data_IF_198569613448
#
_entry.id   IF_198569613448
#
_cell.length_a   1.000
_cell.length_b   1.000
_cell.length_c   1.000
_cell.angle_alpha   90.00
_cell.angle_beta   90.00
_cell.angle_gamma   90.00
#
_symmetry.space_group_name_H-M   'P 1'
#
loop_
_entity.id
_entity.type
_entity.pdbx_description
1 polymer ?
#
# COMPACT_ATOMS: atom_id res chain seq x y z
N UNK A 1 -12.98 -12.78 -19.01
CA UNK A 1 -12.95 -13.36 -18.04
C UNK A 1 -12.48 -12.04 -16.78
N UNK A 2 -13.66 -12.04 -16.12
CA UNK A 2 -13.45 -10.68 -15.03
C UNK A 2 -12.83 -11.01 -14.05
N UNK A 3 -12.83 -12.20 -13.69
CA UNK A 3 -11.43 -12.31 -12.79
C UNK A 3 -9.96 -12.11 -13.34
N UNK A 4 -9.75 -12.51 -14.40
CA UNK A 4 -8.18 -12.58 -15.30
C UNK A 4 -8.01 -10.99 -14.94
N UNK A 5 -9.12 -10.53 -15.66
CA UNK A 5 -9.04 -8.80 -15.84
C UNK A 5 -8.45 -8.16 -13.95
N UNK A 6 -9.43 -8.26 -13.42
CA UNK A 6 -9.14 -8.00 -11.80
C UNK A 6 -7.89 -8.17 -11.32
N UNK A 7 -7.68 -9.59 -11.79
CA UNK A 7 -6.10 -9.97 -11.15
C UNK A 7 -4.90 -9.44 -11.75
N UNK A 8 -4.79 -8.99 -12.96
CA UNK A 8 -3.80 -8.26 -14.28
C UNK A 8 -3.76 -6.62 -13.45
N UNK A 9 -4.89 -6.35 -13.30
CA UNK A 9 -5.50 -5.10 -12.71
C UNK A 9 -4.90 -4.73 -11.60
N UNK A 10 -5.14 -5.43 -10.61
CA UNK A 10 -4.70 -5.69 -9.36
C UNK A 10 -3.07 -5.80 -8.88
N UNK A 11 -2.67 -6.66 -9.89
CA UNK A 11 -0.72 -6.92 -9.64
C UNK A 11 -0.15 -6.01 -10.31
N UNK A 12 -0.79 -5.45 -11.61
CA UNK A 12 0.04 -4.67 -12.08
C UNK A 12 0.25 -2.81 -11.03
N UNK A 13 -1.21 -2.60 -10.37
CA UNK A 13 -1.03 -1.84 -9.12
C UNK A 13 -0.02 -2.08 -7.89
N UNK A 14 -0.37 -3.45 -7.22
CA UNK A 14 0.90 -3.70 -6.75
C UNK A 14 1.77 -3.52 -6.57
N UNK A 15 2.26 -4.00 -8.32
CA UNK A 15 3.76 -4.22 -8.55
C UNK A 15 4.23 -2.42 -8.61
N UNK A 16 3.83 -1.69 -8.67
CA UNK A 16 4.37 0.19 -7.85
C UNK A 16 4.10 0.22 -7.22
N UNK A 17 5.03 1.37 -6.02
CA UNK A 17 5.65 1.71 -5.30
C UNK A 17 4.74 1.65 -4.00
N UNK A 18 2.99 1.80 -4.73
CA UNK A 18 2.29 1.41 -3.30
C UNK A 18 1.82 -0.25 -3.19
N UNK A 19 2.57 -0.92 -3.47
CA UNK A 19 2.66 -2.07 -3.05
C UNK A 19 3.27 -2.79 -1.91
N UNK A 20 4.12 -1.52 -1.17
CA UNK A 20 4.82 -2.03 -0.08
C UNK A 20 3.51 -1.41 1.09
N UNK A 21 2.99 -0.73 0.85
CA UNK A 21 2.04 -0.10 1.39
C UNK A 21 0.83 -1.06 1.61
N UNK A 22 0.02 -1.75 0.51
CA UNK A 22 -0.82 -3.09 0.68
C UNK A 22 0.18 -3.95 1.50
N UNK A 23 1.23 -4.26 1.21
CA UNK A 23 1.82 -5.65 2.23
C UNK A 23 1.91 -5.50 3.38
N UNK A 24 2.35 -3.59 4.03
CA UNK A 24 2.52 -3.46 5.25
C UNK A 24 0.85 -3.01 6.37
N UNK A 25 -0.10 -2.73 4.65
CA UNK A 25 -1.14 -2.90 5.59
C UNK A 25 -2.05 -4.39 6.06
N UNK A 26 -1.93 -5.83 5.96
CA UNK A 26 -1.70 -6.57 6.75
C UNK A 26 -3.21 -7.18 6.63
N UNK A 27 -3.20 -7.91 6.96
CA UNK A 27 -4.89 -8.62 6.85
C UNK A 27 -5.02 -9.29 5.62
N UNK A 28 -6.16 -9.27 5.00
CA UNK A 28 -6.50 -9.92 3.28
C UNK A 28 -5.51 -9.35 2.24
N UNK A 29 -5.63 -7.64 2.72
CA UNK A 29 -4.67 -6.62 1.75
C UNK A 29 -3.34 -7.56 2.07
N UNK A 30 -2.59 -7.86 3.01
CA UNK A 30 -1.60 -7.95 2.59
C UNK A 30 -1.10 -9.32 2.01
N UNK A 31 -1.78 -10.31 2.45
CA UNK A 31 -1.97 -11.70 2.08
C UNK A 31 -1.72 -11.46 0.53
N UNK A 32 -3.10 -10.90 -0.37
CA UNK A 32 -3.33 -10.27 -1.70
C UNK A 32 -1.91 -9.63 -1.90
N UNK A 33 -1.06 -8.72 -1.35
CA UNK A 33 -0.10 -8.08 -1.93
C UNK A 33 1.47 -8.87 -1.82
N UNK A 34 1.42 -9.79 -0.91
CA UNK A 34 2.24 -11.24 -0.61
C UNK A 34 2.39 -11.87 -1.78
N UNK A 35 1.14 -12.07 -2.86
CA UNK A 35 1.98 -13.29 -3.84
C UNK A 35 2.47 -12.37 -4.83
N UNK A 36 2.81 -10.79 -5.03
CA UNK A 36 3.15 -10.00 -6.29
C UNK A 36 4.34 -9.05 -5.86
N UNK A 37 4.39 -8.58 -4.26
CA UNK A 37 5.28 -8.00 -3.91
C UNK A 37 6.49 -8.95 -3.19
N UNK A 38 7.71 -8.63 -3.08
CA UNK A 38 8.49 -8.86 -2.35
C UNK A 38 8.44 -8.74 -0.82
N UNK A 39 9.12 -9.69 -0.13
CA UNK A 39 9.06 -9.17 1.38
C UNK A 39 10.10 -8.53 1.53
N UNK A 40 10.95 -8.12 0.81
CA UNK A 40 12.37 -7.72 1.22
C UNK A 40 12.04 -6.24 0.96
N UNK A 41 11.02 -5.31 0.22
CA UNK A 41 10.00 -4.31 0.58
C UNK A 41 9.85 -3.54 1.67
N UNK A 42 9.56 -4.42 2.52
CA UNK A 42 9.27 -3.79 4.00
C UNK A 42 10.08 -3.84 4.40
N UNK A 43 11.60 -3.83 4.68
CA UNK A 43 12.86 -2.89 4.77
C UNK A 43 12.94 -2.00 4.49
N UNK A 44 12.45 -1.42 3.52
CA UNK A 44 12.81 -0.35 3.01
C UNK A 44 11.97 0.87 3.74
N UNK A 45 12.49 2.29 3.85
CA UNK A 45 12.01 3.05 4.56
C UNK A 45 10.69 3.77 3.33
N UNK A 46 10.01 4.81 4.08
CA UNK A 46 8.92 5.01 3.69
C UNK A 46 9.20 5.95 2.12
N UNK A 47 7.72 5.69 1.62
CA UNK A 47 8.05 6.37 0.15
C UNK A 47 8.21 7.00 -0.16
N UNK A 48 8.30 7.94 -1.57
CA UNK A 48 8.56 9.48 -1.75
C UNK A 48 6.99 9.85 -1.93
N UNK A 49 5.74 9.16 -1.59
CA UNK A 49 4.43 9.57 -2.52
C UNK A 49 3.93 9.47 -0.64
N UNK A 50 5.06 9.70 0.46
CA UNK A 50 4.25 9.15 2.19
C UNK A 50 3.87 10.58 2.60
N UNK A 51 4.17 11.84 1.89
CA UNK A 51 4.03 12.97 1.84
C UNK A 51 3.00 13.42 1.31
N UNK A 52 1.94 12.80 0.67
CA UNK A 52 0.90 12.75 0.19
C UNK A 52 -0.08 11.81 0.62
N UNK A 53 -0.03 10.53 0.15
CA UNK A 53 -0.94 9.62 0.46
C UNK A 53 -0.61 8.60 1.92
N UNK A 54 0.64 9.63 2.71
CA UNK A 54 0.85 8.28 3.92
C UNK A 54 -0.23 9.28 5.04
N UNK A 55 0.42 8.66 6.19
CA UNK A 55 0.07 8.71 7.55
C UNK A 55 1.17 9.29 8.49
N UNK A 56 0.78 10.85 8.66
CA UNK A 56 1.78 11.47 9.78
C UNK A 56 0.75 11.38 11.18
N UNK A 57 1.97 11.06 11.87
CA UNK A 57 2.00 11.12 13.46
C UNK A 57 2.81 11.92 14.28
N UNK A 58 2.01 13.19 14.52
CA UNK A 58 2.69 14.80 15.24
C UNK A 58 1.41 14.84 16.24
N UNK A 59 2.89 15.05 17.46
CA UNK A 59 2.35 15.55 18.70
C UNK A 59 1.71 16.95 18.77
N UNK A 60 2.02 17.96 17.73
CA UNK A 60 1.74 19.28 17.71
C UNK A 60 2.96 20.03 18.82
N UNK A 61 3.86 19.93 18.87
CA UNK A 61 4.97 19.90 19.76
C UNK A 61 6.17 20.10 19.67
N UNK A 62 6.41 18.57 18.57
CA UNK A 62 8.07 18.30 18.46
C UNK A 62 8.07 18.79 17.24
N UNK A 63 9.27 19.31 17.14
CA UNK A 63 10.21 19.70 15.39
C UNK A 63 9.98 18.58 14.50
N UNK A 64 10.04 17.40 15.26
CA UNK A 64 9.62 15.91 14.15
C UNK A 64 8.15 15.70 14.32
N UNK A 65 8.11 14.99 13.37
CA UNK A 65 7.13 14.17 13.10
C UNK A 65 7.23 12.73 12.50
N UNK A 66 6.51 11.36 12.41
CA UNK A 66 6.83 10.00 11.89
C UNK A 66 5.89 9.73 10.80
N UNK A 67 6.15 9.24 9.73
CA UNK A 67 5.49 9.05 8.29
C UNK A 67 5.63 7.77 7.92
N UNK A 68 4.62 6.76 7.72
CA UNK A 68 4.72 5.78 7.54
C UNK A 68 3.47 5.93 6.00
N UNK A 69 4.12 5.23 5.02
CA UNK A 69 2.62 4.40 4.00
C UNK A 69 1.21 4.78 4.35
N UNK A 70 -0.11 4.79 3.86
CA UNK A 70 -0.88 4.13 4.26
C UNK A 70 -1.97 4.44 2.46
N UNK A 71 -2.38 3.35 2.55
CA UNK A 71 -3.67 3.38 1.49
C UNK A 71 -4.86 4.19 1.30
N UNK A 72 -4.92 4.86 0.05
CA UNK A 72 -6.54 5.26 -0.19
C UNK A 72 -7.77 4.61 -0.07
N UNK A 73 -8.96 4.51 0.33
CA UNK A 73 -10.21 3.57 0.15
C UNK A 73 -10.12 3.44 -1.07
N UNK A 74 -10.39 4.35 -2.17
CA UNK A 74 -10.21 3.62 -3.67
C UNK A 74 -9.22 2.72 -4.16
N UNK A 75 -7.65 2.84 -3.61
CA UNK A 75 -6.77 1.97 -3.27
C UNK A 75 -6.82 0.53 -3.04
N UNK A 76 -7.62 0.58 -1.83
CA UNK A 76 -8.40 -0.60 -0.84
C UNK A 76 -9.30 -1.48 -1.86
N UNK A 77 -10.56 -0.60 -2.30
CA UNK A 77 -11.30 -1.23 -2.92
C UNK A 77 -10.76 -1.51 -4.68
N UNK A 78 -9.91 -1.31 -4.89
CA UNK A 78 -9.04 -1.69 -5.96
C UNK A 78 -8.65 -2.96 -5.78
N UNK A 79 -7.40 -3.49 -4.84
CA UNK A 79 -7.09 -4.74 -4.28
C UNK A 79 -8.10 -5.87 -3.62
N UNK A 80 -9.10 -5.13 -3.36
CA UNK A 80 -10.21 -6.30 -2.98
C UNK A 80 -10.82 -7.01 -4.15
N UNK A 81 -10.92 -5.84 -5.69
CA UNK A 81 -12.07 -6.12 -6.43
C UNK A 81 -13.32 -5.69 -6.13
N UNK A 82 -13.91 -4.79 -5.72
CA UNK A 82 -14.67 -4.03 -5.15
C UNK A 82 -14.89 -2.68 -6.09
N UNK A 83 -14.50 -2.76 -7.35
CA UNK A 83 -14.43 -1.54 -7.87
C UNK A 83 -15.50 -1.46 -8.78
#
# INVERSE_FOLDING_TARGET
DDYRLYTSIRDRFLRSRRGRAALLYGGVIGRLARSVVPAEEVFRGPSEDVTIDGCCLWDGYSVSAYWADSLTEQEIDLICGVY
#
